data_IF_268455662465
#
_entry.id   IF_268455662465
#
_cell.length_a   1.000
_cell.length_b   1.000
_cell.length_c   1.000
_cell.angle_alpha   90.00
_cell.angle_beta   90.00
_cell.angle_gamma   90.00
#
_symmetry.space_group_name_H-M   'P 1'
#
loop_
_entity.id
_entity.type
_entity.pdbx_description
1 polymer ?
#
# COMPACT_ATOMS: atom_id res chain seq x y z
N UNK A 1 -30.11 -14.13 10.78
CA UNK A 1 -30.11 -12.23 10.78
C UNK A 1 -29.28 -11.58 11.49
N UNK A 2 -29.42 -12.09 12.78
CA UNK A 2 -28.58 -10.78 13.68
C UNK A 2 -26.64 -11.33 14.08
N UNK A 3 -26.65 -12.85 13.42
CA UNK A 3 -25.19 -13.42 13.69
C UNK A 3 -24.22 -12.69 12.80
N UNK A 4 -24.84 -11.72 11.71
CA UNK A 4 -24.17 -11.57 10.54
C UNK A 4 -23.79 -9.99 11.12
N UNK A 5 -24.43 -9.50 11.38
CA UNK A 5 -24.76 -8.24 11.56
C UNK A 5 -23.50 -8.08 12.88
N UNK A 6 -23.22 -9.29 14.05
CA UNK A 6 -22.62 -9.10 15.12
C UNK A 6 -20.93 -9.07 14.15
N UNK A 7 -20.81 -9.94 13.38
CA UNK A 7 -19.27 -10.35 13.14
C UNK A 7 -19.01 -9.23 12.49
N UNK A 8 -19.65 -8.16 11.53
CA UNK A 8 -19.76 -7.54 10.59
C UNK A 8 -18.93 -6.49 11.66
N UNK A 9 -19.66 -5.83 12.63
CA UNK A 9 -19.35 -5.21 13.58
C UNK A 9 -17.93 -5.13 14.29
N UNK A 10 -18.13 -6.43 14.80
CA UNK A 10 -16.53 -7.13 15.62
C UNK A 10 -15.41 -6.77 14.94
N UNK A 11 -15.62 -7.44 13.12
CA UNK A 11 -14.56 -7.19 12.14
C UNK A 11 -14.26 -5.45 12.16
N UNK A 12 -15.17 -5.07 11.71
CA UNK A 12 -14.92 -3.10 11.90
C UNK A 12 -14.31 -2.55 13.13
N UNK A 13 -14.23 -3.05 14.45
CA UNK A 13 -14.12 -3.11 15.65
C UNK A 13 -12.67 -3.31 15.80
N UNK A 14 -12.07 -4.70 15.28
CA UNK A 14 -10.75 -5.00 15.21
C UNK A 14 -9.76 -4.55 14.01
N UNK A 15 -10.82 -4.36 12.61
CA UNK A 15 -9.71 -2.85 11.67
C UNK A 15 -9.64 -1.88 12.53
N UNK A 16 -10.44 -1.04 13.25
CA UNK A 16 -10.33 -0.08 13.92
C UNK A 16 -8.97 0.04 15.09
N UNK A 17 -9.13 -0.86 16.09
CA UNK A 17 -8.19 -1.27 16.77
C UNK A 17 -6.75 -1.74 16.04
N UNK A 18 -7.06 -2.58 14.82
CA UNK A 18 -5.21 -2.81 14.26
C UNK A 18 -4.88 -1.51 13.70
N UNK A 19 -5.57 -0.75 13.88
CA UNK A 19 -5.00 0.72 12.71
C UNK A 19 -4.77 1.59 13.51
N UNK A 20 -5.62 1.94 14.71
CA UNK A 20 -5.42 3.06 16.03
C UNK A 20 -4.07 3.02 16.61
N UNK A 21 -3.48 1.57 16.52
CA UNK A 21 -2.27 1.23 16.98
C UNK A 21 -1.21 1.89 16.26
N UNK A 22 -1.05 1.92 15.40
CA UNK A 22 -0.20 2.59 14.05
C UNK A 22 0.00 4.40 14.45
N UNK A 23 0.97 4.32 15.36
CA UNK A 23 1.39 5.67 15.72
C UNK A 23 1.17 6.93 14.12
N UNK A 24 0.60 7.29 14.40
CA UNK A 24 0.00 8.49 13.42
C UNK A 24 1.01 9.46 13.62
N UNK A 25 2.66 9.06 13.01
CA UNK A 25 3.95 9.85 12.38
C UNK A 25 3.64 11.62 12.13
N UNK A 26 3.03 12.33 13.29
CA UNK A 26 3.05 13.46 13.93
C UNK A 26 4.77 13.99 13.35
N UNK A 27 5.48 13.63 12.18
CA UNK A 27 6.85 14.16 11.65
C UNK A 27 6.15 15.42 11.44
N UNK A 28 6.46 16.75 11.70
CA UNK A 28 6.75 17.85 10.41
C UNK A 28 7.30 17.76 9.64
N UNK A 29 7.40 17.66 7.88
CA UNK A 29 7.48 17.18 7.24
C UNK A 29 9.27 17.60 6.86
N UNK A 30 10.06 17.07 6.47
CA UNK A 30 11.74 17.36 6.17
C UNK A 30 11.94 18.38 5.41
N UNK A 31 10.84 18.99 4.63
CA UNK A 31 10.96 20.44 4.03
C UNK A 31 10.82 21.35 4.96
N UNK A 32 9.92 21.53 5.74
CA UNK A 32 9.20 22.36 7.29
C UNK A 32 10.33 22.21 7.96
N UNK A 33 11.05 21.43 8.38
CA UNK A 33 12.02 21.59 9.45
C UNK A 33 13.02 22.25 8.68
N UNK A 34 13.68 21.78 7.14
CA UNK A 34 14.60 22.57 6.61
C UNK A 34 14.48 23.90 6.33
N UNK A 35 13.10 24.32 5.97
CA UNK A 35 13.00 25.81 6.06
C UNK A 35 12.60 26.28 7.17
N UNK A 36 12.30 26.25 8.09
CA UNK A 36 12.22 26.43 9.26
C UNK A 36 14.12 26.97 9.94
N UNK A 37 14.85 26.08 9.63
CA UNK A 37 16.53 26.16 10.29
C UNK A 37 16.68 27.05 9.31
N UNK A 38 16.98 26.88 7.87
CA UNK A 38 17.71 28.12 6.88
C UNK A 38 16.65 29.28 7.26
N UNK A 39 15.50 29.06 7.46
CA UNK A 39 14.59 30.94 7.60
C UNK A 39 15.58 31.44 9.00
N UNK A 40 15.18 30.34 9.87
CA UNK A 40 16.29 30.84 11.57
C UNK A 40 17.64 31.54 11.38
N UNK A 41 18.63 30.93 10.56
CA UNK A 41 19.50 31.10 9.96
C UNK A 41 19.74 32.53 9.34
N UNK A 42 18.92 32.14 8.09
CA UNK A 42 19.24 33.36 7.51
C UNK A 42 18.45 34.67 8.54
N UNK A 43 17.29 34.84 8.91
CA UNK A 43 17.44 36.05 10.04
C UNK A 43 18.60 36.65 11.09
N UNK A 44 18.94 35.12 11.92
CA UNK A 44 20.34 35.41 12.35
C UNK A 44 21.10 36.35 11.67
N UNK A 45 21.35 35.84 10.31
CA UNK A 45 22.91 36.35 10.01
C UNK A 45 22.13 38.22 9.53
N UNK A 46 20.94 38.23 9.36
CA UNK A 46 20.00 39.30 8.92
C UNK A 46 19.88 40.48 9.71
N UNK A 47 19.92 39.66 11.23
CA UNK A 47 19.80 40.94 12.56
C UNK A 47 20.82 40.78 13.68
N UNK A 48 21.83 40.04 13.32
CA UNK A 48 23.06 39.95 13.74
C UNK A 48 24.62 40.17 13.19
N UNK A 49 24.83 40.88 12.35
CA UNK A 49 25.99 40.74 11.49
C UNK A 49 27.12 40.82 12.63
N UNK A 50 27.08 40.91 13.70
CA UNK A 50 28.21 40.38 14.64
C UNK A 50 28.92 38.72 14.69
N UNK A 51 27.17 38.36 14.62
CA UNK A 51 27.17 36.78 14.85
C UNK A 51 28.37 36.19 14.28
N UNK A 52 28.87 36.70 12.67
CA UNK A 52 29.52 36.05 11.83
C UNK A 52 31.55 36.45 12.21
N UNK A 53 31.89 36.92 13.30
CA UNK A 53 32.53 36.31 14.22
C UNK A 53 32.86 35.92 15.06
N UNK A 54 31.83 35.09 15.67
CA UNK A 54 31.55 34.33 16.63
C UNK A 54 31.59 33.08 16.44
N UNK A 55 32.65 32.42 16.57
CA UNK A 55 33.03 30.71 16.73
C UNK A 55 31.95 29.79 16.76
N UNK A 56 31.44 30.47 17.97
CA UNK A 56 30.25 29.48 17.89
C UNK A 56 28.95 29.50 16.65
N UNK A 57 28.92 30.44 16.27
CA UNK A 57 27.91 30.74 15.21
C UNK A 57 28.27 30.32 13.75
N UNK A 58 29.69 30.17 13.83
CA UNK A 58 30.20 29.69 12.33
C UNK A 58 30.37 27.90 12.60
N UNK A 59 30.78 27.56 13.46
CA UNK A 59 30.37 26.10 14.31
C UNK A 59 28.66 25.58 13.72
N UNK A 60 27.80 26.11 14.53
CA UNK A 60 26.60 26.38 14.04
C UNK A 60 26.18 26.27 12.64
N UNK A 61 26.54 27.28 11.96
CA UNK A 61 26.20 27.06 10.47
C UNK A 61 27.10 26.15 9.51
N UNK A 62 28.07 25.70 10.14
CA UNK A 62 29.02 24.66 9.74
C UNK A 62 28.84 23.52 9.55
N UNK A 63 27.73 23.02 10.76
CA UNK A 63 27.09 21.45 10.88
C UNK A 63 25.61 22.22 10.42
N UNK A 64 24.82 22.58 10.52
CA UNK A 64 23.59 22.68 9.87
C UNK A 64 23.77 22.53 8.57
N UNK A 65 24.76 23.03 7.46
CA UNK A 65 24.62 22.73 5.82
C UNK A 65 24.74 20.83 6.05
N UNK A 66 26.22 20.06 6.38
CA UNK A 66 25.82 18.85 6.41
C UNK A 66 24.68 18.05 6.72
N UNK A 67 23.90 18.38 8.12
CA UNK A 67 22.93 18.18 8.82
C UNK A 67 21.34 18.10 7.74
N UNK A 68 21.31 19.39 6.98
CA UNK A 68 20.15 19.85 6.25
C UNK A 68 20.28 18.68 5.01
N UNK A 69 22.09 18.61 4.46
CA UNK A 69 21.94 17.76 3.15
C UNK A 69 22.09 16.03 3.35
N UNK A 70 21.97 15.92 4.62
CA UNK A 70 21.91 14.42 5.09
C UNK A 70 20.09 14.06 5.09
N UNK A 71 19.37 15.14 5.79
CA UNK A 71 17.89 14.87 5.63
C UNK A 71 17.40 15.66 4.65
N UNK A 72 18.22 16.39 3.58
CA UNK A 72 17.42 16.37 2.03
C UNK A 72 17.49 14.97 0.99
N UNK A 73 18.75 14.41 1.61
CA UNK A 73 19.12 12.83 0.77
C UNK A 73 18.36 12.03 1.43
N UNK A 74 17.75 11.80 3.17
CA UNK A 74 17.29 10.93 3.31
C UNK A 74 15.47 11.02 2.75
N UNK A 75 14.73 12.58 2.60
CA UNK A 75 13.71 12.95 2.38
C UNK A 75 13.40 11.99 0.89
N UNK A 76 14.58 12.33 0.14
CA UNK A 76 14.67 12.13 -1.76
C UNK A 76 14.33 10.53 -1.19
N UNK A 77 15.55 9.50 -0.58
CA UNK A 77 15.27 8.28 -0.53
C UNK A 77 13.67 7.88 0.29
N UNK A 78 13.17 8.73 1.10
CA UNK A 78 11.92 8.58 1.48
C UNK A 78 10.82 8.58 0.50
N UNK A 79 11.04 9.83 0.11
CA UNK A 79 9.97 9.89 -0.77
C UNK A 79 10.15 8.80 -2.23
N UNK A 80 11.30 8.34 -2.61
CA UNK A 80 11.55 7.12 -3.71
C UNK A 80 10.96 5.67 -3.43
N UNK A 81 10.73 5.67 -1.87
CA UNK A 81 10.23 4.47 -1.30
C UNK A 81 9.14 4.72 -1.07
N UNK A 82 8.29 5.73 -0.21
CA UNK A 82 7.11 5.73 -0.01
C UNK A 82 6.14 6.30 -0.90
N UNK A 83 6.71 7.21 -2.06
CA UNK A 83 5.75 7.90 -2.71
C UNK A 83 5.82 7.03 -3.64
N UNK A 84 4.26 6.79 -4.66
CA UNK A 84 4.16 6.16 -5.89
C UNK A 84 4.67 6.53 -6.76
N UNK A 85 5.57 6.04 -7.66
CA UNK A 85 5.95 6.51 -8.63
C UNK A 85 5.54 6.37 -9.84
N UNK A 86 5.19 7.65 -10.86
CA UNK A 86 4.42 7.79 -11.55
C UNK A 86 4.81 7.19 -12.85
N UNK A 87 4.37 5.81 -13.09
CA UNK A 87 4.61 4.85 -14.32
C UNK A 87 2.96 5.20 -14.77
N UNK A 88 2.94 4.97 -16.17
CA UNK A 88 1.81 4.95 -17.26
C UNK A 88 1.06 4.15 -16.60
N UNK A 89 -0.07 4.59 -16.37
CA UNK A 89 -1.36 3.42 -16.21
C UNK A 89 -1.42 2.49 -17.56
N UNK A 90 -1.65 1.16 -17.46
CA UNK A 90 -2.00 0.10 -17.99
C UNK A 90 -2.96 -0.34 -17.71
N UNK A 91 -3.95 -0.34 -18.66
CA UNK A 91 -5.88 -1.20 -17.71
C UNK A 91 -5.71 -2.52 -18.29
N UNK A 92 -6.40 -3.52 -18.26
CA UNK A 92 -6.62 -5.10 -18.63
C UNK A 92 -7.31 -4.47 -20.09
N UNK A 93 -6.70 -5.39 -20.91
CA UNK A 93 -7.22 -5.77 -22.48
C UNK A 93 -8.06 -6.43 -22.82
N UNK A 94 -8.55 -7.54 -22.42
CA UNK A 94 -9.65 -8.76 -21.95
C UNK A 94 -10.78 -7.90 -21.78
N UNK A 95 -11.85 -8.12 -22.93
CA UNK A 95 -13.32 -7.36 -22.40
C UNK A 95 -13.95 -8.46 -21.72
N UNK A 96 -13.77 -9.26 -21.20
CA UNK A 96 -14.66 -10.05 -20.40
C UNK A 96 -14.29 -9.69 -18.87
N UNK A 97 -13.09 -8.27 -18.44
CA UNK A 97 -13.17 -8.02 -17.19
C UNK A 97 -14.35 -6.62 -17.18
N UNK A 98 -15.05 -6.83 -16.10
CA UNK A 98 -16.09 -5.88 -15.51
C UNK A 98 -15.51 -5.49 -14.25
N UNK A 99 -15.74 -3.80 -14.67
CA UNK A 99 -15.59 -3.14 -13.33
C UNK A 99 -16.61 -3.07 -11.92
N UNK A 100 -15.92 -3.01 -11.04
CA UNK A 100 -17.02 -3.48 -9.55
C UNK A 100 -16.07 -1.52 -9.21
N UNK A 101 -17.24 -1.53 -8.03
CA UNK A 101 -16.87 -0.72 -6.96
C UNK A 101 -17.22 -0.84 -5.66
N UNK A 102 -16.17 -0.83 -4.43
CA UNK A 102 -16.45 -1.30 -3.37
C UNK A 102 -15.91 -0.31 -2.36
N UNK A 103 -16.23 -0.24 -0.81
CA UNK A 103 -15.72 0.13 0.00
C UNK A 103 -14.45 -0.38 0.80
N UNK A 104 -13.36 0.50 0.42
CA UNK A 104 -12.30 0.49 0.96
C UNK A 104 -11.80 0.86 2.55
N UNK A 105 -10.56 1.22 2.77
CA UNK A 105 -10.12 2.02 3.96
C UNK A 105 -10.77 3.53 3.88
N UNK A 106 -10.92 3.25 5.24
CA UNK A 106 -11.77 4.55 5.33
C UNK A 106 -13.45 5.04 5.07
N UNK A 107 -14.08 4.01 4.24
CA UNK A 107 -14.96 3.95 3.56
C UNK A 107 -15.43 4.60 2.46
N UNK A 108 -13.95 4.88 1.81
CA UNK A 108 -13.39 5.60 0.25
C UNK A 108 -13.86 4.21 -0.88
N UNK A 109 -14.16 5.07 -1.52
CA UNK A 109 -14.75 3.90 -2.95
C UNK A 109 -13.49 3.85 -3.82
N UNK A 110 -13.00 2.56 -4.32
CA UNK A 110 -12.30 2.16 -4.72
C UNK A 110 -13.15 1.17 -6.15
N UNK A 111 -11.97 1.19 -6.81
CA UNK A 111 -12.56 0.63 -8.08
C UNK A 111 -11.49 -0.63 -8.27
N UNK A 112 -12.55 -1.75 -8.39
CA UNK A 112 -11.48 -3.16 -8.87
C UNK A 112 -12.51 -4.02 -10.17
N UNK A 113 -11.66 -5.35 -10.39
CA UNK A 113 -12.61 -5.59 -11.77
C UNK A 113 -12.63 -7.13 -11.85
N UNK A 114 -13.55 -7.75 -12.50
CA UNK A 114 -13.77 -9.06 -12.01
C UNK A 114 -13.44 -9.80 -13.55
N UNK A 115 -12.77 -10.85 -13.38
CA UNK A 115 -12.55 -11.88 -14.96
C UNK A 115 -13.54 -12.85 -14.70
N UNK A 116 -14.95 -13.14 -14.28
CA UNK A 116 -15.13 -14.32 -15.22
C UNK A 116 -14.50 -15.86 -14.97
N UNK A 117 -15.18 -16.69 -14.29
CA UNK A 117 -14.49 -18.16 -14.10
C UNK A 117 -15.58 -18.71 -15.42
N UNK A 118 -15.14 -19.84 -15.46
CA UNK A 118 -16.01 -21.10 -16.02
C UNK A 118 -17.41 -21.13 -15.51
N UNK A 119 -18.69 -21.49 -16.18
CA UNK A 119 -19.90 -21.94 -16.40
C UNK A 119 -20.02 -22.77 -14.80
N UNK A 120 -20.50 -22.20 -14.22
CA UNK A 120 -21.13 -22.97 -12.58
C UNK A 120 -19.69 -23.15 -11.68
N UNK A 121 -18.84 -22.47 -11.82
CA UNK A 121 -17.79 -22.67 -11.13
C UNK A 121 -17.84 -21.31 -10.01
N UNK A 122 -17.43 -21.75 -9.03
CA UNK A 122 -17.65 -21.06 -7.31
C UNK A 122 -16.18 -20.84 -6.70
N UNK A 123 -14.97 -21.06 -7.48
CA UNK A 123 -13.83 -20.61 -7.15
C UNK A 123 -13.44 -19.20 -7.52
N UNK A 124 -12.85 -18.69 -6.45
CA UNK A 124 -12.04 -17.52 -6.50
C UNK A 124 -10.75 -17.32 -5.97
N UNK A 125 -10.05 -16.35 -7.21
CA UNK A 125 -8.57 -15.71 -6.80
C UNK A 125 -8.67 -14.27 -7.06
N UNK A 126 -8.40 -14.17 -5.49
CA UNK A 126 -7.76 -12.79 -5.24
C UNK A 126 -6.06 -12.52 -5.94
N UNK A 127 -6.05 -11.35 -6.80
CA UNK A 127 -4.72 -11.01 -7.39
C UNK A 127 -4.14 -9.45 -7.16
N UNK A 128 -2.87 -9.45 -6.69
CA UNK A 128 -2.65 -8.19 -5.72
C UNK A 128 -1.13 -8.47 -6.86
N UNK A 129 -1.78 -6.93 -6.79
CA UNK A 129 0.01 -6.36 -8.07
C UNK A 129 1.39 -5.91 -7.09
N UNK A 130 2.11 -5.95 -8.09
CA UNK A 130 3.65 -5.48 -7.19
C UNK A 130 3.62 -4.05 -6.92
N UNK A 131 4.55 -3.46 -6.32
CA UNK A 131 4.74 -2.22 -5.95
C UNK A 131 4.97 -1.05 -7.52
N UNK A 132 4.20 -0.23 -7.83
CA UNK A 132 4.72 0.36 -8.76
C UNK A 132 3.98 0.24 -10.35
N UNK A 133 2.81 -0.90 -10.35
CA UNK A 133 2.23 -1.65 -10.94
C UNK A 133 0.42 -1.30 -11.15
N UNK A 134 -0.10 -2.23 -12.14
CA UNK A 134 -1.47 -2.11 -11.74
C UNK A 134 -1.79 -3.47 -12.38
N UNK A 135 -3.21 -3.32 -12.41
CA UNK A 135 -4.18 -4.95 -12.70
C UNK A 135 -3.77 -4.49 -14.06
N UNK A 136 -3.63 -4.15 -14.98
CA UNK A 136 -3.39 -4.60 -16.35
C UNK A 136 -1.75 -4.87 -16.98
N UNK A 137 -1.04 -5.01 -15.92
CA UNK A 137 0.51 -5.48 -15.57
C UNK A 137 0.80 -6.80 -15.53
N UNK A 138 -0.72 -7.27 -14.57
CA UNK A 138 -0.43 -8.61 -14.14
C UNK A 138 -1.71 -9.80 -14.78
N UNK A 139 -2.39 -8.95 -16.12
CA UNK A 139 -3.43 -9.68 -16.82
C UNK A 139 -2.71 -10.91 -17.66
N UNK A 140 -2.02 -11.35 -18.07
CA UNK A 140 -1.45 -12.51 -18.74
C UNK A 140 -1.69 -13.44 -17.29
N UNK A 141 -1.07 -12.95 -16.12
CA UNK A 141 -1.26 -14.17 -14.83
C UNK A 141 -2.37 -14.10 -14.79
N UNK A 142 -3.43 -13.26 -14.46
CA UNK A 142 -4.91 -13.26 -14.13
C UNK A 142 -5.68 -14.39 -15.37
N UNK A 143 -5.35 -14.04 -16.29
CA UNK A 143 -6.03 -15.18 -18.12
C UNK A 143 -5.43 -16.40 -17.52
N UNK A 144 -3.93 -16.54 -17.34
CA UNK A 144 -3.29 -17.73 -16.97
C UNK A 144 -4.46 -18.66 -15.79
N UNK A 145 -4.40 -17.84 -14.40
CA UNK A 145 -5.43 -18.39 -13.43
C UNK A 145 -6.51 -18.40 -13.90
N UNK A 146 -7.39 -17.35 -14.50
CA UNK A 146 -8.69 -17.74 -14.76
C UNK A 146 -8.77 -19.54 -15.54
N UNK A 147 -8.05 -19.29 -16.44
CA UNK A 147 -8.23 -20.26 -17.97
C UNK A 147 -7.83 -21.94 -16.62
N UNK A 148 -7.99 -21.50 -15.63
CA UNK A 148 -8.08 -23.17 -14.52
C UNK A 148 -8.87 -23.02 -13.81
N UNK A 149 -10.29 -22.16 -14.61
CA UNK A 149 -11.93 -22.32 -14.14
C UNK A 149 -11.88 -21.52 -13.02
N UNK A 150 -10.68 -20.90 -11.99
CA UNK A 150 -11.95 -20.09 -11.18
C UNK A 150 -11.93 -18.42 -11.50
N UNK A 151 -13.24 -17.60 -10.97
CA UNK A 151 -13.03 -15.95 -11.24
C UNK A 151 -11.79 -15.54 -10.61
N UNK A 152 -11.48 -14.58 -11.02
CA UNK A 152 -10.26 -13.88 -10.31
C UNK A 152 -10.93 -12.58 -10.82
N UNK A 153 -10.44 -11.70 -9.19
CA UNK A 153 -10.49 -10.80 -8.83
C UNK A 153 -9.57 -9.80 -8.79
N UNK A 154 -9.68 -8.43 -8.99
CA UNK A 154 -7.97 -7.91 -8.69
C UNK A 154 -8.53 -6.18 -8.73
N UNK A 155 -7.33 -5.17 -7.96
CA UNK A 155 -7.70 -4.20 -8.09
C UNK A 155 -6.09 -3.48 -8.11
N UNK A 156 -6.41 -2.45 -8.81
CA UNK A 156 -5.50 -1.70 -8.62
C UNK A 156 -5.03 -1.07 -6.98
N UNK A 157 -3.75 -1.45 -6.62
CA UNK A 157 -3.65 -0.66 -5.06
C UNK A 157 -3.74 0.49 -4.96
N UNK A 158 -4.33 0.99 -3.70
CA UNK A 158 -4.59 2.26 -3.50
C UNK A 158 -3.03 2.94 -3.62
N UNK A 159 -2.92 4.50 -4.61
CA UNK A 159 -2.07 4.89 -4.98
C UNK A 159 -1.25 4.30 -6.15
N UNK A 160 -2.19 3.27 -6.75
CA UNK A 160 -1.29 3.04 -8.20
C UNK A 160 -2.30 2.73 -9.56
N UNK A 161 -1.90 2.57 -10.41
CA UNK A 161 -2.99 2.78 -11.62
C UNK A 161 -4.51 3.61 -11.40
N UNK A 162 -5.63 3.12 -11.63
CA UNK A 162 -6.86 3.76 -11.47
C UNK A 162 -7.36 4.79 -10.40
N UNK A 163 -6.70 3.83 -8.73
CA UNK A 163 -6.26 4.82 -7.78
C UNK A 163 -5.26 5.72 -7.37
N UNK A 164 -4.67 6.32 -8.52
CA UNK A 164 -3.45 7.17 -8.74
C UNK A 164 -4.09 8.40 -8.23
N UNK A 165 -2.71 9.36 -7.53
CA UNK A 165 -2.72 10.55 -6.80
C UNK A 165 -3.78 9.85 -5.30
N UNK A 166 -3.65 9.21 -4.52
CA UNK A 166 -3.77 8.77 -3.37
C UNK A 166 -2.49 8.67 -2.36
N UNK A 167 -2.53 9.83 -2.02
CA UNK A 167 -0.89 9.89 -1.50
C UNK A 167 -1.17 9.64 -0.21
N UNK A 168 -2.00 9.13 0.42
CA UNK A 168 -2.34 8.30 1.55
C UNK A 168 -2.05 6.89 1.97
N UNK A 169 -1.41 6.10 0.70
CA UNK A 169 -0.79 4.98 0.51
C UNK A 169 -0.31 4.52 1.95
N UNK A 170 -0.33 3.41 2.49
CA UNK A 170 0.13 2.33 2.84
C UNK A 170 0.33 0.86 3.31
N UNK A 171 1.03 0.26 3.38
CA UNK A 171 0.83 -1.20 3.16
C UNK A 171 -0.33 -1.63 4.24
N UNK A 172 -0.56 -0.95 5.46
CA UNK A 172 -1.98 -1.29 6.35
C UNK A 172 -3.43 -0.75 5.42
N UNK A 173 -3.12 0.25 4.68
CA UNK A 173 -4.41 0.31 4.29
C UNK A 173 -4.15 -0.23 2.96
N UNK A 174 -3.81 -0.39 1.96
CA UNK A 174 -3.97 -1.56 1.35
C UNK A 174 -3.87 -2.90 1.66
N UNK A 175 -3.80 -3.03 2.53
CA UNK A 175 -4.43 -4.56 3.35
C UNK A 175 -5.59 -4.59 3.64
N UNK A 176 -6.15 -3.61 4.23
CA UNK A 176 -7.01 -3.24 4.91
C UNK A 176 -8.81 -3.50 3.32
N UNK A 177 -7.42 -2.13 2.40
CA UNK A 177 -8.46 -2.28 0.65
C UNK A 177 -8.86 -4.24 0.61
N UNK A 178 -7.40 -4.90 0.13
CA UNK A 178 -7.69 -5.84 -0.26
C UNK A 178 -8.63 -7.31 0.76
N UNK A 179 -8.81 -6.61 1.74
CA UNK A 179 -9.65 -7.23 2.95
C UNK A 179 -11.20 -6.54 2.83
N UNK A 180 -11.81 -5.76 2.12
CA UNK A 180 -12.41 -5.52 2.37
C UNK A 180 -13.08 -5.17 0.92
N UNK A 181 -12.01 -5.48 -0.46
CA UNK A 181 -12.72 -6.37 -1.47
C UNK A 181 -12.91 -7.76 -1.73
N UNK A 182 -12.34 -8.55 -1.15
CA UNK A 182 -12.62 -10.02 -0.94
C UNK A 182 -13.89 -10.05 0.02
N UNK A 183 -14.20 -8.87 1.38
CA UNK A 183 -15.39 -9.15 2.18
C UNK A 183 -16.92 -8.70 0.96
N UNK A 184 -16.48 -7.94 -0.11
CA UNK A 184 -17.71 -7.35 -0.70
C UNK A 184 -17.50 -8.55 -2.18
N UNK A 185 -16.72 -9.69 -2.73
CA UNK A 185 -16.70 -10.22 -3.83
C UNK A 185 -18.19 -10.93 -3.80
N UNK A 186 -19.01 -11.90 -2.42
CA UNK A 186 -19.78 -12.05 -2.78
C UNK A 186 -21.04 -11.55 -3.68
N UNK A 187 -21.03 -10.21 -3.04
CA UNK A 187 -22.08 -9.66 -3.89
C UNK A 187 -21.71 -8.79 -5.14
N UNK A 188 -21.08 -9.11 -5.73
CA UNK A 188 -19.99 -8.81 -7.15
C UNK A 188 -20.43 -10.01 -8.08
N UNK A 189 -20.35 -11.15 -7.67
CA UNK A 189 -20.02 -12.25 -8.09
C UNK A 189 -21.36 -12.70 -8.09
N UNK A 190 -22.34 -12.30 -6.88
CA UNK A 190 -23.78 -13.25 -7.22
C UNK A 190 -23.66 -14.39 -6.52
N UNK A 191 -22.65 -14.79 -5.72
CA UNK A 191 -22.65 -15.75 -5.31
C UNK A 191 -21.23 -15.95 -4.16
N UNK A 192 -21.72 -17.22 -3.39
CA UNK A 192 -20.48 -17.38 -2.21
C UNK A 192 -19.52 -18.21 -2.87
N UNK A 193 -18.19 -17.44 -2.88
CA UNK A 193 -17.01 -18.29 -2.89
C UNK A 193 -16.98 -19.89 -2.32
N UNK A 194 -16.84 -21.13 -2.68
CA UNK A 194 -16.56 -22.39 -2.43
C UNK A 194 -15.13 -22.45 -1.67
N UNK A 195 -14.27 -21.93 -2.66
CA UNK A 195 -12.46 -22.14 -2.62
C UNK A 195 -12.21 -20.87 -3.08
N UNK A 196 -10.98 -20.33 -1.87
CA UNK A 196 -10.50 -18.83 -2.09
C UNK A 196 -9.20 -19.09 -2.22
N UNK A 197 -8.39 -18.67 -3.46
CA UNK A 197 -7.13 -18.49 -3.29
C UNK A 197 -6.39 -17.15 -3.36
N UNK A 198 -5.21 -16.31 -2.77
CA UNK A 198 -4.99 -15.40 -3.11
C UNK A 198 -3.41 -15.48 -3.85
N UNK A 199 -3.53 -14.84 -4.99
CA UNK A 199 -2.06 -14.68 -5.53
C UNK A 199 -1.30 -13.55 -5.04
N UNK A 200 -0.63 -13.23 -4.73
CA UNK A 200 0.58 -11.77 -4.72
C UNK A 200 1.88 -11.84 -5.30
N UNK A 201 2.56 -10.19 -5.96
CA UNK A 201 3.31 -10.76 -6.74
C UNK A 201 4.01 -9.52 -5.94
N UNK A 202 5.32 -9.54 -5.49
CA UNK A 202 6.34 -8.67 -5.13
C UNK A 202 5.52 -8.07 -4.17
N UNK A 203 5.44 -6.64 -3.91
CA UNK A 203 4.84 -6.06 -2.64
C UNK A 203 3.00 -6.70 -2.38
N UNK A 204 2.25 -7.75 -3.31
CA UNK A 204 1.32 -8.03 -3.19
C UNK A 204 1.62 -9.37 -2.56
N UNK A 205 2.50 -10.02 -2.53
CA UNK A 205 2.79 -10.85 -1.93
C UNK A 205 2.72 -10.88 -0.21
N UNK A 206 3.70 -9.30 0.04
CA UNK A 206 3.57 -8.77 1.39
C UNK A 206 2.17 -9.07 1.85
N UNK A 207 1.35 -7.93 1.43
CA UNK A 207 -0.05 -8.03 1.94
C UNK A 207 -0.54 -9.44 1.42
N UNK A 208 -0.65 -10.65 0.76
CA UNK A 208 -1.58 -11.62 0.62
C UNK A 208 -0.54 -12.40 2.14
N UNK A 209 0.63 -12.02 2.28
CA UNK A 209 1.30 -12.79 3.33
C UNK A 209 0.27 -12.63 4.82
N UNK A 210 -0.07 -11.38 4.74
CA UNK A 210 -0.91 -10.57 5.81
C UNK A 210 -2.51 -10.61 6.22
N UNK A 211 -3.36 -11.32 4.88
CA UNK A 211 -4.39 -11.70 4.79
C UNK A 211 -4.93 -12.57 5.35
N UNK A 212 -3.58 -13.83 4.97
CA UNK A 212 -3.85 -15.45 4.70
C UNK A 212 -3.62 -15.45 6.45
N UNK A 213 -2.78 -14.46 7.20
CA UNK A 213 -2.29 -14.63 8.82
C UNK A 213 -3.20 -14.27 9.55
N UNK A 214 -4.56 -13.73 8.73
CA UNK A 214 -5.37 -13.01 9.77
C UNK A 214 -6.47 -13.68 10.59
N UNK A 215 -6.68 -13.75 11.76
CA UNK A 215 -7.10 -14.77 12.53
C UNK A 215 -8.35 -14.96 12.69
N UNK A 216 -9.37 -14.40 11.97
CA UNK A 216 -10.98 -14.26 11.64
C UNK A 216 -11.65 -13.50 10.72
N UNK A 217 -10.77 -13.98 9.96
CA UNK A 217 -11.93 -13.95 8.13
C UNK A 217 -12.53 -15.16 7.99
N UNK A 218 -13.74 -14.60 7.40
CA UNK A 218 -14.77 -15.36 7.04
C UNK A 218 -14.59 -15.95 5.91
N UNK A 219 -13.10 -15.70 5.28
CA UNK A 219 -12.46 -16.78 4.38
C UNK A 219 -11.52 -17.80 4.95
N UNK A 220 -11.53 -18.03 6.21
CA UNK A 220 -10.45 -18.58 7.31
C UNK A 220 -11.11 -20.22 6.69
N UNK A 221 -12.31 -20.65 6.81
CA UNK A 221 -12.79 -22.21 6.47
C UNK A 221 -12.47 -22.36 4.68
N UNK A 222 -12.41 -21.15 4.02
CA UNK A 222 -12.70 -21.55 2.36
C UNK A 222 -11.39 -21.10 1.91
N UNK A 223 -9.90 -20.29 1.97
CA UNK A 223 -8.68 -20.25 2.35
C UNK A 223 -8.14 -21.80 1.51
N UNK A 224 -7.37 -22.03 -0.17
CA UNK A 224 -7.35 -23.37 0.49
C UNK A 224 -5.43 -22.97 -0.18
N UNK A 225 -5.09 -21.98 -0.45
CA UNK A 225 -3.79 -21.59 -0.30
C UNK A 225 -3.55 -20.07 -0.76
N UNK A 226 -2.17 -19.75 -1.14
CA UNK A 226 -1.34 -18.57 -1.17
C UNK A 226 -0.42 -18.89 -2.31
N UNK A 227 -0.97 -17.95 -3.14
CA UNK A 227 0.41 -18.31 -4.74
C UNK A 227 0.81 -16.60 -4.57
N UNK A 228 3.01 -17.11 -4.73
CA UNK A 228 3.61 -15.56 -4.17
C UNK A 228 4.41 -15.86 -5.45
N UNK A 229 4.69 -14.83 -5.55
CA UNK A 229 5.61 -14.71 -6.81
C UNK A 229 6.29 -13.29 -6.75
N UNK A 230 7.66 -13.66 -5.80
CA UNK A 230 8.99 -12.68 -5.81
C UNK A 230 8.50 -11.62 -4.54
N UNK A 231 8.10 -12.38 -3.83
CA UNK A 231 7.08 -11.61 -2.48
C UNK A 231 8.29 -10.93 -1.67
N UNK A 232 7.65 -9.88 -1.59
CA UNK A 232 8.48 -9.01 -0.37
C UNK A 232 8.11 -9.56 0.82
N UNK A 233 9.57 -10.00 1.59
CA UNK A 233 9.61 -11.05 3.34
C UNK A 233 9.44 -9.85 4.19
N UNK A 234 10.38 -9.04 3.80
CA UNK A 234 10.90 -7.90 4.59
C UNK A 234 11.56 -6.73 3.82
N UNK A 235 11.09 -4.92 4.27
CA UNK A 235 11.09 -3.78 3.89
C UNK A 235 12.73 -3.94 4.09
N UNK A 236 13.27 -3.88 5.64
CA UNK A 236 14.27 -3.52 6.19
C UNK A 236 15.63 -4.06 5.24
N UNK A 237 15.26 -5.69 5.40
CA UNK A 237 16.53 -6.02 4.26
C UNK A 237 16.37 -5.90 2.72
N UNK A 238 15.00 -5.08 2.20
CA UNK A 238 15.01 -4.04 0.48
C UNK A 238 15.97 -2.82 1.44
N UNK A 239 15.77 -1.98 1.84
CA UNK A 239 16.34 -0.82 2.15
C UNK A 239 17.67 -1.26 2.47
N UNK A 240 17.98 -2.25 3.36
CA UNK A 240 19.73 -2.52 3.54
C UNK A 240 20.29 -3.06 2.50
N UNK A 241 19.73 -3.56 1.32
CA UNK A 241 20.23 -3.94 -0.13
C UNK A 241 20.66 -2.39 -1.18
N UNK A 242 19.53 -1.19 -1.09
CA UNK A 242 19.40 -0.14 -1.55
C UNK A 242 20.22 0.57 -1.08
N UNK A 243 20.56 0.77 0.20
CA UNK A 243 21.24 2.34 0.61
C UNK A 243 22.73 1.64 0.73
N UNK A 244 23.97 1.94 0.35
CA UNK A 244 25.19 1.88 0.21
C UNK A 244 25.41 2.93 2.01
N UNK A 245 25.53 1.63 3.23
CA UNK A 245 26.18 1.76 4.14
C UNK A 245 24.86 1.58 5.37
N UNK A 246 25.04 0.85 6.50
CA UNK A 246 23.96 1.23 7.29
C UNK A 246 24.17 2.33 7.85
N UNK A 247 22.52 2.57 7.01
CA UNK A 247 22.22 4.21 8.19
C UNK A 247 20.79 3.20 8.60
N UNK A 248 20.73 2.34 9.51
CA UNK A 248 19.81 2.15 10.71
C UNK A 248 20.08 2.16 12.29
#
# INVERSE_FOLDING_TARGET
MHEGRRQKFQRKARRAAAYAKTPVRWAPSIPTILSLVFTIEFLSILLWPELKDNRVFVLFVGLSIPVGAWLFVYWKIYLSVFTTPTRDYVDVTDERWSDIVFSGWGEEELKAKVLPGAEGNRDLVLYLHGYSSSLGRGETRCQHLNSLGPHVIGLDQRGFGRQDGRLDWTLLKATADAEALLESAPQHLGFEPNRIWIYGHSMGGFITIRLASHPSSWWEGKLQGIILESPVTSFPKIIDKKLPGRMV
#
